data_IF_761195930154
#
_entry.id   IF_761195930154
#
_cell.length_a   1.000
_cell.length_b   1.000
_cell.length_c   1.000
_cell.angle_alpha   90.00
_cell.angle_beta   90.00
_cell.angle_gamma   90.00
#
_symmetry.space_group_name_H-M   'P 1'
#
loop_
_entity.id
_entity.type
_entity.pdbx_description
1 polymer ?
#
# COMPACT_ATOMS: atom_id res chain seq x y z
N UNK A 1 -17.09 48.78 -17.76
CA UNK A 1 -16.33 47.80 -17.82
C UNK A 1 -16.17 46.90 -16.86
N UNK A 2 -17.36 46.21 -16.58
CA UNK A 2 -17.56 44.81 -17.58
C UNK A 2 -16.08 44.02 -17.82
N UNK A 3 -15.75 42.98 -17.47
CA UNK A 3 -16.09 41.85 -16.42
C UNK A 3 -15.21 41.33 -15.79
N UNK A 4 -15.73 40.45 -14.34
CA UNK A 4 -15.10 39.72 -13.38
C UNK A 4 -14.60 38.14 -14.18
N UNK A 5 -13.89 37.87 -14.82
CA UNK A 5 -13.72 36.33 -15.16
C UNK A 5 -13.39 35.43 -14.13
N UNK A 6 -14.72 34.63 -13.83
CA UNK A 6 -14.94 33.77 -13.23
C UNK A 6 -14.36 32.44 -13.92
N UNK A 7 -13.47 32.14 -13.27
CA UNK A 7 -12.86 30.60 -14.40
C UNK A 7 -13.43 29.40 -13.40
N UNK A 8 -14.79 28.70 -13.65
CA UNK A 8 -15.21 27.63 -13.21
C UNK A 8 -14.05 26.55 -12.45
N UNK A 9 -14.36 26.14 -11.26
CA UNK A 9 -13.53 24.89 -10.77
C UNK A 9 -14.70 23.87 -10.91
N UNK A 10 -13.58 23.45 -11.43
CA UNK A 10 -14.58 21.84 -12.59
C UNK A 10 -14.33 20.64 -11.45
N UNK A 11 -15.10 20.62 -10.77
CA UNK A 11 -15.28 19.57 -9.55
C UNK A 11 -15.48 18.28 -10.35
N UNK A 12 -14.26 17.25 -10.27
CA UNK A 12 -14.15 15.78 -11.19
C UNK A 12 -14.53 15.25 -9.30
N UNK A 13 -15.73 15.05 -9.41
CA UNK A 13 -16.59 14.02 -8.46
C UNK A 13 -15.91 12.25 -9.21
N UNK A 14 -14.37 12.12 -8.63
CA UNK A 14 -13.95 10.64 -8.70
C UNK A 14 -15.11 9.98 -7.77
N UNK A 15 -16.70 9.55 -7.98
CA UNK A 15 -16.63 9.00 -6.84
C UNK A 15 -15.91 7.57 -6.81
N UNK A 16 -15.17 7.60 -5.32
CA UNK A 16 -14.55 6.71 -5.24
C UNK A 16 -15.32 5.07 -4.73
N UNK A 17 -15.35 4.53 -5.42
CA UNK A 17 -15.49 2.80 -5.51
C UNK A 17 -14.69 2.48 -3.76
N UNK A 18 -14.78 3.23 -2.79
CA UNK A 18 -14.23 2.40 -2.10
C UNK A 18 -14.67 1.26 -1.93
N UNK A 19 -14.02 0.35 -1.81
CA UNK A 19 -14.64 -0.86 -1.99
C UNK A 19 -15.49 -1.32 -0.36
N UNK A 20 -16.88 -2.09 -0.27
CA UNK A 20 -17.34 -1.75 0.66
C UNK A 20 -16.33 -3.02 1.96
N UNK A 21 -15.72 -2.28 3.29
CA UNK A 21 -15.13 -2.76 4.08
C UNK A 21 -16.29 -4.19 4.39
N UNK A 22 -15.97 -5.39 4.73
CA UNK A 22 -16.26 -6.57 4.91
C UNK A 22 -16.89 -6.18 6.29
N UNK A 23 -17.97 -6.51 6.86
CA UNK A 23 -18.43 -6.28 8.04
C UNK A 23 -17.80 -7.29 8.59
N UNK A 24 -17.15 -6.85 9.87
CA UNK A 24 -16.38 -7.80 10.98
C UNK A 24 -14.87 -8.19 10.80
N UNK A 25 -14.29 -8.20 9.80
CA UNK A 25 -12.75 -7.88 9.44
C UNK A 25 -11.64 -6.94 9.79
N UNK A 26 -12.61 -5.62 9.29
CA UNK A 26 -11.64 -4.12 10.09
C UNK A 26 -12.63 -3.73 11.02
N UNK A 27 -11.45 -3.22 12.29
CA UNK A 27 -11.81 -2.42 13.50
C UNK A 27 -12.81 -1.61 13.24
N UNK A 28 -13.66 -0.74 13.94
CA UNK A 28 -14.12 0.27 13.72
C UNK A 28 -14.01 1.71 13.40
N UNK A 29 -13.25 2.12 12.27
CA UNK A 29 -13.07 3.65 11.70
C UNK A 29 -11.86 3.17 11.55
N UNK A 30 -11.12 1.89 11.12
CA UNK A 30 -10.02 1.45 10.47
C UNK A 30 -10.11 2.09 8.99
N UNK A 31 -9.05 2.79 8.48
CA UNK A 31 -8.56 2.79 7.21
C UNK A 31 -7.76 1.91 6.18
N UNK A 32 -7.96 1.45 5.24
CA UNK A 32 -7.23 0.66 4.13
C UNK A 32 -6.33 1.63 3.88
N UNK A 33 -4.58 1.32 3.66
CA UNK A 33 -3.25 2.11 3.15
C UNK A 33 -2.78 1.06 2.68
N UNK A 34 -2.52 1.14 1.54
CA UNK A 34 -1.72 0.18 0.30
C UNK A 34 0.00 0.56 0.28
N UNK A 35 0.57 -0.02 1.20
CA UNK A 35 2.07 0.09 1.45
C UNK A 35 3.05 -0.14 0.65
N UNK A 36 2.35 -1.06 0.08
CA UNK A 36 3.56 -1.30 -1.49
C UNK A 36 3.19 -1.74 -2.66
N UNK A 37 3.98 -1.92 -3.60
CA UNK A 37 3.31 -2.61 -5.12
C UNK A 37 4.54 -2.86 -5.61
N UNK A 38 3.95 -3.56 -6.85
CA UNK A 38 4.94 -4.06 -8.13
C UNK A 38 6.03 -5.16 -8.06
N UNK A 39 5.03 -5.78 -7.25
CA UNK A 39 5.88 -7.28 -6.99
C UNK A 39 4.93 -8.28 -8.12
N UNK A 40 5.68 -9.56 -8.29
CA UNK A 40 4.72 -10.10 -9.25
C UNK A 40 4.30 -11.33 -8.90
N UNK A 41 4.77 -11.91 -7.47
CA UNK A 41 3.90 -13.14 -6.59
C UNK A 41 4.99 -13.03 -5.57
N UNK A 42 3.91 -13.00 -4.60
CA UNK A 42 3.96 -12.84 -3.01
C UNK A 42 3.83 -13.39 -2.13
N UNK A 43 4.94 -14.39 -1.15
CA UNK A 43 4.38 -15.36 -0.17
C UNK A 43 4.79 -14.95 0.92
N UNK A 44 4.33 -15.44 1.89
CA UNK A 44 4.56 -15.48 3.37
C UNK A 44 4.03 -13.92 3.83
N UNK A 45 3.99 -13.39 4.78
CA UNK A 45 4.45 -12.96 5.85
C UNK A 45 5.28 -13.19 6.81
N UNK A 46 6.06 -13.03 7.30
CA UNK A 46 7.06 -13.42 9.09
C UNK A 46 7.19 -12.24 9.24
N UNK A 47 6.86 -12.29 11.04
CA UNK A 47 7.08 -10.67 11.82
C UNK A 47 8.52 -11.21 12.95
N UNK A 48 9.74 -10.19 12.60
CA UNK A 48 10.23 -10.39 13.56
C UNK A 48 9.79 -9.66 14.97
N UNK A 49 10.79 -9.30 16.38
CA UNK A 49 10.33 -9.37 17.72
C UNK A 49 9.78 -7.70 17.70
N UNK A 50 10.65 -7.20 16.55
CA UNK A 50 10.07 -5.66 16.46
C UNK A 50 8.58 -5.05 15.41
N UNK A 51 7.86 -6.52 15.12
CA UNK A 51 6.89 -6.76 14.30
C UNK A 51 6.95 -6.00 13.11
N UNK A 52 8.64 -6.18 12.57
CA UNK A 52 9.02 -5.59 10.92
C UNK A 52 8.58 -6.88 10.16
N UNK A 53 8.26 -6.90 8.96
CA UNK A 53 7.32 -7.73 8.03
C UNK A 53 8.37 -8.25 7.04
N UNK A 54 8.55 -9.63 7.15
CA UNK A 54 9.38 -10.42 5.73
C UNK A 54 8.66 -10.90 4.86
N UNK A 55 9.06 -11.11 3.89
CA UNK A 55 8.25 -11.71 2.51
C UNK A 55 8.76 -11.79 1.45
N UNK A 56 8.46 -12.86 0.34
CA UNK A 56 9.20 -13.09 -0.44
C UNK A 56 8.32 -12.78 -1.61
N UNK A 57 9.06 -11.97 -3.02
CA UNK A 57 8.96 -11.84 -4.57
C UNK A 57 9.15 -12.73 -5.16
N UNK A 58 8.44 -13.82 -5.42
CA UNK A 58 9.29 -15.27 -5.72
C UNK A 58 9.95 -14.72 -7.31
N UNK A 59 8.91 -14.13 -8.52
CA UNK A 59 9.56 -14.25 -9.55
C UNK A 59 10.71 -13.01 -9.74
N UNK A 60 10.82 -12.04 -8.82
CA UNK A 60 11.70 -11.32 -8.87
C UNK A 60 12.98 -11.41 -7.81
N UNK A 61 13.09 -12.93 -7.36
CA UNK A 61 14.03 -13.25 -6.98
C UNK A 61 14.53 -12.40 -5.22
N UNK A 62 13.76 -12.03 -4.79
CA UNK A 62 14.02 -11.25 -3.93
C UNK A 62 13.29 -11.11 -2.40
N UNK A 63 13.61 -11.29 -1.36
CA UNK A 63 12.81 -11.32 0.10
C UNK A 63 13.03 -9.44 0.50
N UNK A 64 11.84 -9.21 0.91
CA UNK A 64 11.96 -7.98 1.22
C UNK A 64 11.50 -7.82 2.74
N UNK A 65 11.45 -6.21 3.02
CA UNK A 65 11.17 -6.19 4.41
C UNK A 65 10.41 -4.61 4.63
N UNK A 66 9.41 -5.08 5.24
CA UNK A 66 8.42 -3.77 5.79
C UNK A 66 8.97 -3.73 7.22
N UNK A 67 9.48 -2.12 7.35
CA UNK A 67 10.08 -1.63 8.82
C UNK A 67 8.53 -1.05 9.18
N UNK A 68 8.20 -1.31 10.37
CA UNK A 68 7.25 -0.56 11.09
C UNK A 68 7.63 1.04 11.58
N UNK A 69 8.85 0.69 12.04
CA UNK A 69 9.70 2.00 12.68
C UNK A 69 9.65 2.89 11.79
N UNK A 70 10.30 2.99 10.55
CA UNK A 70 10.56 3.23 9.83
C UNK A 70 9.51 3.85 8.85
N UNK A 71 8.64 3.22 8.23
CA UNK A 71 7.27 2.55 7.71
C UNK A 71 7.69 2.73 6.38
N UNK A 72 8.64 1.85 5.73
CA UNK A 72 9.30 2.01 4.40
C UNK A 72 9.71 0.35 3.98
N UNK A 73 9.41 0.17 2.83
CA UNK A 73 9.91 -0.77 1.74
C UNK A 73 11.66 -1.24 2.19
N UNK A 74 12.09 -2.13 2.01
CA UNK A 74 13.35 -2.10 1.77
C UNK A 74 13.49 -3.62 1.40
N UNK A 75 14.95 -4.06 -0.26
CA UNK A 75 15.02 -5.20 0.10
C UNK A 75 15.84 -5.60 1.08
N UNK A 76 15.74 -6.58 1.54
CA UNK A 76 16.29 -7.77 2.72
C UNK A 76 17.44 -8.74 1.99
N UNK A 77 16.58 -9.36 1.13
CA UNK A 77 17.87 -10.06 0.18
C UNK A 77 17.47 -10.09 -1.34
N UNK A 78 18.65 -9.47 -2.44
CA UNK A 78 18.29 -9.93 -3.89
C UNK A 78 18.97 -11.41 -4.09
N UNK A 79 18.67 -11.91 -4.81
CA UNK A 79 19.32 -13.42 -5.00
C UNK A 79 18.94 -14.67 -4.20
N UNK A 80 17.42 -14.69 -3.80
CA UNK A 80 16.77 -15.46 -2.94
C UNK A 80 17.32 -17.18 -2.70
N UNK A 81 16.73 -17.56 -4.86
CA UNK A 81 16.61 -18.34 -5.12
C UNK A 81 15.63 -19.00 -5.03
N UNK A 82 14.37 -18.33 -5.16
CA UNK A 82 12.86 -18.40 -4.81
C UNK A 82 12.64 -18.46 -3.27
#
# INVERSE_FOLDING_TARGET
MMAKTVAIALAVVAAATAGRAQDGIMAPGAEMTKLASDFRFTEGPAADAKGDIYFTDIPNNRILKWSIEAGQLSTFREDSGG
#
